data_IF_894253380144
#
_entry.id   IF_894253380144
#
_cell.length_a   1.000
_cell.length_b   1.000
_cell.length_c   1.000
_cell.angle_alpha   90.00
_cell.angle_beta   90.00
_cell.angle_gamma   90.00
#
_symmetry.space_group_name_H-M   'P 1'
#
loop_
_entity.id
_entity.type
_entity.pdbx_description
1 polymer ?
#
# COMPACT_ATOMS: atom_id res chain seq x y z
N UNK A 1 37.00 15.60 14.60
CA UNK A 1 36.98 14.49 13.85
C UNK A 1 37.54 13.20 14.44
N UNK A 2 39.39 13.02 14.27
CA UNK A 2 39.79 11.75 14.44
C UNK A 2 39.04 10.92 15.66
N UNK A 3 39.13 11.99 16.92
CA UNK A 3 38.77 10.84 18.04
C UNK A 3 37.67 10.38 17.97
N UNK A 4 36.51 11.33 17.36
CA UNK A 4 35.60 10.42 16.96
C UNK A 4 35.47 9.54 15.27
N UNK A 5 35.98 9.49 14.91
CA UNK A 5 36.52 8.68 14.08
C UNK A 5 36.85 7.26 14.65
N UNK A 6 37.85 7.50 15.28
CA UNK A 6 38.33 6.13 15.88
C UNK A 6 37.32 5.91 17.65
N UNK A 7 36.65 6.38 18.36
CA UNK A 7 35.44 6.47 19.01
C UNK A 7 36.01 6.52 19.89
N UNK A 8 37.71 7.12 20.25
CA UNK A 8 38.37 7.67 21.47
C UNK A 8 37.48 8.64 22.37
N UNK A 9 37.23 7.77 23.12
CA UNK A 9 35.56 8.85 24.22
C UNK A 9 36.54 9.99 25.28
N UNK A 10 37.50 9.04 25.94
CA UNK A 10 38.66 10.03 26.55
C UNK A 10 39.48 11.45 25.91
N UNK A 11 39.72 11.06 24.50
CA UNK A 11 40.01 12.35 24.09
C UNK A 11 39.44 12.87 23.50
N UNK A 12 38.20 12.08 23.21
CA UNK A 12 37.06 13.68 22.85
C UNK A 12 36.71 14.30 24.09
N UNK A 13 36.43 13.71 25.19
CA UNK A 13 35.71 14.58 26.14
C UNK A 13 37.10 15.65 26.36
N UNK A 14 38.96 15.28 26.39
CA UNK A 14 39.32 16.06 27.24
C UNK A 14 39.17 16.97 25.96
N UNK A 15 39.07 16.74 24.47
CA UNK A 15 38.81 17.66 23.41
C UNK A 15 37.82 18.70 23.77
N UNK A 16 36.33 17.77 24.17
CA UNK A 16 35.24 18.95 24.57
C UNK A 16 35.04 20.20 25.92
N UNK A 17 36.17 19.95 26.60
CA UNK A 17 36.76 20.81 27.73
C UNK A 17 37.29 21.50 27.21
N UNK A 18 38.25 21.63 26.02
CA UNK A 18 38.82 22.88 25.92
C UNK A 18 37.98 24.38 25.32
N UNK A 19 38.61 25.41 25.88
CA UNK A 19 37.96 26.74 26.01
C UNK A 19 37.29 26.98 23.96
N UNK A 20 36.80 27.30 23.78
CA UNK A 20 36.62 27.31 21.97
C UNK A 20 36.21 26.57 21.07
N UNK A 21 36.14 25.04 21.56
CA UNK A 21 36.01 24.21 20.32
C UNK A 21 34.84 24.28 19.37
N UNK A 22 35.19 24.51 18.19
CA UNK A 22 33.95 24.44 17.02
C UNK A 22 33.57 23.20 16.92
N UNK A 23 32.34 22.77 17.19
CA UNK A 23 32.13 21.22 17.49
C UNK A 23 31.62 20.79 15.71
N UNK A 24 31.36 21.82 15.30
CA UNK A 24 30.52 21.66 13.85
C UNK A 24 31.25 21.92 12.38
N UNK A 25 32.81 22.03 12.41
CA UNK A 25 33.45 21.87 11.73
C UNK A 25 33.28 20.04 10.31
N UNK A 26 33.14 21.24 9.18
CA UNK A 26 32.97 19.84 8.25
C UNK A 26 34.26 19.36 7.73
N UNK A 27 34.61 18.68 7.33
CA UNK A 27 35.66 17.91 6.58
C UNK A 27 35.11 18.37 4.75
N UNK A 28 35.76 18.12 4.09
CA UNK A 28 35.60 17.95 2.53
C UNK A 28 34.52 17.30 2.00
N UNK A 29 34.21 16.43 2.66
CA UNK A 29 33.08 15.85 1.72
C UNK A 29 31.67 16.17 2.86
N UNK A 30 31.73 17.48 3.55
CA UNK A 30 30.81 17.48 4.66
C UNK A 30 30.44 16.86 6.06
N UNK A 31 30.79 15.81 5.89
CA UNK A 31 30.71 15.59 7.28
C UNK A 31 31.37 15.79 8.82
N UNK A 32 30.73 16.36 9.76
CA UNK A 32 31.00 16.60 11.05
C UNK A 32 31.35 15.46 11.70
N UNK A 33 32.10 15.95 12.99
CA UNK A 33 32.26 14.80 13.96
C UNK A 33 31.00 13.95 14.71
N UNK A 34 29.71 14.57 14.32
CA UNK A 34 28.86 14.04 14.88
C UNK A 34 27.83 12.69 13.58
N UNK A 35 28.68 13.28 12.20
CA UNK A 35 28.55 12.46 11.18
C UNK A 35 28.89 11.18 10.94
N UNK A 36 30.71 11.77 11.61
CA UNK A 36 31.46 10.53 11.24
C UNK A 36 31.11 9.57 12.69
N UNK A 37 31.34 10.04 14.45
CA UNK A 37 30.43 8.68 14.99
C UNK A 37 29.12 8.01 14.36
N UNK A 38 28.40 8.50 13.93
CA UNK A 38 27.24 8.21 13.38
C UNK A 38 27.48 7.11 12.28
N UNK A 39 28.06 7.05 11.24
CA UNK A 39 28.71 6.43 10.17
C UNK A 39 29.72 5.38 10.83
N UNK A 40 30.41 5.51 12.20
CA UNK A 40 31.45 4.85 12.56
C UNK A 40 30.83 3.68 13.60
N UNK A 41 29.49 3.89 14.00
CA UNK A 41 28.81 3.67 14.99
C UNK A 41 29.51 3.89 16.17
N UNK A 42 29.73 4.96 16.50
CA UNK A 42 30.40 5.47 18.00
C UNK A 42 29.16 6.10 18.73
N UNK A 43 28.52 5.01 19.44
CA UNK A 43 27.34 5.88 20.60
C UNK A 43 27.62 6.71 21.26
N UNK A 44 28.62 6.01 22.44
CA UNK A 44 29.29 6.94 23.15
C UNK A 44 29.97 7.84 23.50
N UNK A 45 30.94 8.09 21.78
CA UNK A 45 31.37 9.48 21.35
C UNK A 45 30.28 10.39 21.14
N UNK A 46 29.25 9.69 20.08
CA UNK A 46 28.24 10.19 19.63
C UNK A 46 27.21 10.74 20.85
N UNK A 47 27.24 10.28 22.05
CA UNK A 47 26.19 10.97 23.37
C UNK A 47 27.58 12.25 23.48
N UNK A 48 28.32 11.55 23.41
CA UNK A 48 28.76 13.04 23.79
C UNK A 48 29.45 14.61 23.46
N UNK A 49 29.42 14.21 22.06
CA UNK A 49 28.81 15.51 21.22
C UNK A 49 28.00 16.03 20.69
N UNK A 50 26.57 15.20 21.47
CA UNK A 50 24.98 15.65 21.52
C UNK A 50 25.01 16.75 23.03
N UNK A 51 25.66 15.90 23.84
CA UNK A 51 25.94 16.49 25.27
C UNK A 51 26.15 18.02 24.79
N UNK A 52 27.35 18.05 24.47
CA UNK A 52 28.43 19.18 24.30
C UNK A 52 27.75 19.98 23.14
N UNK A 53 26.70 20.07 22.63
CA UNK A 53 25.41 20.77 21.95
C UNK A 53 25.98 20.98 20.04
N UNK A 54 26.57 19.93 19.77
CA UNK A 54 26.58 20.09 18.27
C UNK A 54 25.44 20.06 17.50
N UNK A 55 25.72 20.68 16.36
CA UNK A 55 24.37 20.58 15.74
C UNK A 55 24.11 19.89 14.47
N UNK A 56 23.27 19.24 15.12
CA UNK A 56 22.83 17.53 14.42
C UNK A 56 22.05 17.99 13.19
N UNK A 57 21.71 19.16 12.77
CA UNK A 57 21.18 19.63 11.51
C UNK A 57 21.92 19.73 10.38
N UNK A 58 23.13 19.91 10.76
CA UNK A 58 24.18 20.34 9.52
C UNK A 58 24.19 18.99 8.38
N UNK A 59 24.69 19.14 6.90
CA UNK A 59 23.54 18.13 6.12
C UNK A 59 25.82 18.23 5.47
N UNK A 60 26.35 16.98 5.15
CA UNK A 60 27.47 16.74 4.42
C UNK A 60 27.19 16.87 2.96
N UNK A 61 28.17 16.66 2.28
CA UNK A 61 27.78 16.86 0.45
C UNK A 61 26.76 16.01 0.18
N UNK A 62 26.47 15.13 0.22
CA UNK A 62 25.30 14.10 0.20
C UNK A 62 24.08 14.71 0.33
N UNK A 63 23.66 15.97 1.21
CA UNK A 63 22.24 16.39 1.76
C UNK A 63 22.54 15.43 2.64
N UNK A 64 22.29 14.63 3.07
CA UNK A 64 22.41 13.94 4.80
C UNK A 64 22.59 14.75 5.83
N UNK A 65 21.94 14.32 6.72
CA UNK A 65 22.09 14.99 8.22
C UNK A 65 22.71 13.67 9.03
N UNK A 66 22.99 13.91 10.64
CA UNK A 66 23.15 12.75 11.37
C UNK A 66 22.32 11.86 11.21
N UNK A 67 20.94 12.31 11.48
CA UNK A 67 19.83 11.56 11.37
C UNK A 67 18.88 10.72 10.52
N UNK A 68 19.39 11.02 9.19
CA UNK A 68 19.17 10.53 8.25
C UNK A 68 20.19 9.23 7.87
N UNK A 69 21.24 9.35 8.03
CA UNK A 69 22.71 8.69 7.74
C UNK A 69 22.28 7.31 9.17
N UNK A 70 21.31 7.73 10.25
CA UNK A 70 21.32 6.61 11.17
C UNK A 70 19.98 6.15 10.72
N UNK A 71 18.71 6.44 10.67
CA UNK A 71 17.80 5.98 9.90
C UNK A 71 18.21 5.15 8.72
N UNK A 72 18.61 5.20 7.30
CA UNK A 72 19.63 4.93 6.32
C UNK A 72 20.15 3.88 7.11
N UNK A 73 20.64 3.52 7.74
CA UNK A 73 21.51 2.44 8.60
C UNK A 73 20.57 1.44 9.49
N UNK A 74 19.28 1.62 9.96
CA UNK A 74 18.26 1.17 10.96
C UNK A 74 19.02 0.52 12.30
N UNK A 75 19.29 1.90 13.02
CA UNK A 75 20.11 2.26 14.02
C UNK A 75 19.42 2.68 14.67
N UNK A 76 18.44 1.60 15.65
CA UNK A 76 17.57 2.49 16.72
C UNK A 76 18.38 3.15 17.30
N UNK A 77 19.29 2.41 18.28
CA UNK A 77 20.08 3.04 19.07
C UNK A 77 20.75 3.98 18.85
N UNK A 78 21.45 4.39 18.13
CA UNK A 78 22.12 5.61 17.21
C UNK A 78 21.11 6.91 16.75
N UNK A 79 19.99 6.41 16.26
CA UNK A 79 18.84 7.03 16.19
C UNK A 79 18.33 7.76 17.51
N UNK A 80 17.98 6.87 18.48
CA UNK A 80 17.98 7.27 19.75
C UNK A 80 18.69 8.54 20.34
N UNK A 81 19.59 8.09 20.46
CA UNK A 81 21.11 9.21 20.84
C UNK A 81 21.08 10.34 20.09
N UNK A 82 20.84 10.53 19.05
CA UNK A 82 20.44 11.67 18.07
C UNK A 82 19.05 12.99 18.67
N UNK A 83 18.38 11.85 19.08
CA UNK A 83 16.83 12.13 19.16
C UNK A 83 17.15 12.78 20.77
N UNK A 84 18.24 12.40 21.29
CA UNK A 84 18.09 13.12 22.63
C UNK A 84 18.60 14.64 22.34
N UNK A 85 19.44 14.61 21.28
CA UNK A 85 19.75 16.14 21.32
C UNK A 85 18.76 17.82 21.52
N UNK A 86 18.94 18.64 21.67
CA UNK A 86 18.94 19.95 21.58
C UNK A 86 18.45 20.16 20.06
N UNK A 87 17.55 21.08 19.87
CA UNK A 87 17.02 21.84 18.82
C UNK A 87 17.27 20.96 17.61
N UNK A 88 17.22 19.60 17.80
CA UNK A 88 17.21 18.95 16.00
C UNK A 88 15.89 19.03 15.56
N UNK A 89 16.42 19.27 14.04
CA UNK A 89 15.14 19.08 12.78
C UNK A 89 14.82 17.94 12.45
N UNK A 90 13.63 17.42 12.72
CA UNK A 90 13.11 15.88 12.06
C UNK A 90 13.16 15.80 10.87
N UNK A 91 12.77 17.09 9.87
CA UNK A 91 11.96 17.41 8.63
C UNK A 91 13.16 17.93 8.15
N UNK A 92 14.08 18.07 7.76
CA UNK A 92 14.93 17.85 6.76
C UNK A 92 15.35 17.07 5.64
N UNK A 93 15.10 17.63 4.67
CA UNK A 93 14.90 16.60 3.21
C UNK A 93 16.20 16.32 2.61
N UNK A 94 16.70 15.62 2.44
CA UNK A 94 18.28 15.71 1.13
C UNK A 94 17.63 15.97 0.12
N UNK A 95 18.50 16.64 -1.33
CA UNK A 95 18.22 17.62 -1.74
C UNK A 95 18.01 16.56 -3.14
N UNK A 96 18.59 15.45 -3.68
CA UNK A 96 18.25 14.24 -4.60
C UNK A 96 17.18 14.11 -4.34
N UNK A 97 16.04 13.10 -3.42
CA UNK A 97 14.91 12.70 -3.52
C UNK A 97 13.89 13.38 -2.70
N UNK A 98 14.41 14.28 -2.25
CA UNK A 98 13.68 15.06 -1.23
C UNK A 98 12.78 13.78 0.18
N UNK A 99 14.02 13.35 0.22
CA UNK A 99 13.67 11.85 1.78
C UNK A 99 14.25 12.90 2.75
N UNK A 100 13.37 12.50 3.98
CA UNK A 100 13.41 13.37 5.55
C UNK A 100 13.93 11.99 6.15
N UNK A 101 14.86 11.82 7.33
CA UNK A 101 15.15 10.51 7.95
C UNK A 101 13.93 9.53 8.33
N UNK A 102 12.69 10.09 8.09
CA UNK A 102 11.81 8.93 8.16
C UNK A 102 11.25 8.55 7.24
N UNK A 103 11.60 8.83 5.50
CA UNK A 103 11.41 8.39 4.54
C UNK A 103 13.11 7.05 4.44
N UNK A 104 14.00 7.58 5.02
CA UNK A 104 15.01 6.10 5.33
C UNK A 104 14.45 5.10 6.08
N UNK A 105 13.76 5.66 6.96
CA UNK A 105 13.94 4.19 8.01
C UNK A 105 12.53 3.37 7.48
N UNK A 106 11.11 4.15 6.63
CA UNK A 106 10.54 3.24 6.18
C UNK A 106 10.84 2.37 4.70
N UNK A 107 11.74 3.40 3.96
CA UNK A 107 12.55 2.55 3.03
C UNK A 107 13.49 1.43 3.37
N UNK A 108 13.70 1.32 4.59
CA UNK A 108 14.47 0.03 5.07
C UNK A 108 13.98 -0.77 5.82
N UNK A 109 12.20 -0.59 5.78
CA UNK A 109 12.01 -1.35 6.89
C UNK A 109 11.90 -1.22 8.11
N UNK A 110 12.63 -0.31 8.72
CA UNK A 110 12.75 -0.76 10.17
C UNK A 110 11.47 0.15 10.87
N UNK A 111 10.46 -0.38 11.33
CA UNK A 111 9.43 -0.06 12.12
C UNK A 111 9.74 0.50 13.14
N UNK A 112 11.05 -0.09 14.09
CA UNK A 112 11.47 0.95 15.38
C UNK A 112 12.38 1.80 15.30
N UNK A 113 13.02 1.86 14.11
CA UNK A 113 13.28 3.28 14.03
C UNK A 113 11.87 4.45 13.23
N UNK A 114 11.34 3.91 13.04
CA UNK A 114 10.06 4.54 12.20
C UNK A 114 9.03 5.41 13.23
N UNK A 115 8.93 4.00 14.17
CA UNK A 115 8.20 4.34 15.52
C UNK A 115 8.95 5.60 16.59
N UNK A 116 10.22 5.30 16.66
CA UNK A 116 11.32 6.47 17.39
C UNK A 116 10.98 7.61 16.60
N UNK A 117 11.13 7.95 15.53
CA UNK A 117 11.02 9.49 14.75
C UNK A 117 9.37 9.79 14.81
N UNK A 118 8.33 9.07 14.59
CA UNK A 118 7.96 9.63 15.21
C UNK A 118 7.10 9.88 16.19
N UNK A 119 7.31 8.86 17.14
CA UNK A 119 7.18 9.37 18.64
C UNK A 119 8.25 10.91 18.79
N UNK A 120 9.24 11.34 18.10
CA UNK A 120 10.03 12.74 18.23
C UNK A 120 8.71 13.39 17.68
N UNK A 121 8.07 13.45 16.76
CA UNK A 121 7.41 14.30 16.02
C UNK A 121 7.54 14.48 14.61
N UNK A 122 8.83 13.63 14.11
CA UNK A 122 8.64 13.62 12.85
C UNK A 122 7.61 13.44 11.99
N UNK A 123 7.45 14.54 10.96
CA UNK A 123 6.25 14.84 10.17
C UNK A 123 6.03 13.47 9.26
N UNK A 124 5.20 12.95 9.21
CA UNK A 124 4.48 11.82 8.15
C UNK A 124 4.22 12.44 7.40
N UNK A 125 3.79 13.36 6.98
CA UNK A 125 3.21 14.42 5.45
C UNK A 125 4.03 15.09 4.54
N UNK A 126 5.67 14.67 5.20
CA UNK A 126 6.19 15.54 4.19
C UNK A 126 6.33 14.82 3.24
N UNK A 127 6.31 15.04 1.80
CA UNK A 127 6.42 14.60 0.62
C UNK A 127 8.03 14.65 -0.28
N UNK A 128 7.96 13.67 -0.74
CA UNK A 128 9.41 13.25 -1.28
C UNK A 128 8.82 14.14 -2.53
N UNK A 129 10.44 14.29 -3.64
CA UNK A 129 10.00 14.55 -5.28
C UNK A 129 9.10 13.92 -5.81
N UNK A 130 8.54 12.94 -5.70
CA UNK A 130 7.48 12.25 -6.53
C UNK A 130 6.29 12.46 -5.70
N UNK A 131 6.49 13.27 -4.30
CA UNK A 131 4.44 13.70 -3.91
C UNK A 131 4.58 12.12 -2.81
N UNK A 132 5.35 11.30 -2.90
CA UNK A 132 4.97 10.29 -1.91
C UNK A 132 5.16 10.58 -0.64
N UNK A 133 4.64 10.53 0.29
CA UNK A 133 4.89 10.53 1.91
C UNK A 133 5.45 9.50 2.53
N UNK A 134 5.62 9.05 3.50
CA UNK A 134 5.70 7.75 4.14
C UNK A 134 5.29 6.96 4.36
N UNK A 135 3.99 6.98 4.50
CA UNK A 135 2.70 5.66 4.51
C UNK A 135 2.99 5.25 2.94
N UNK A 136 2.93 6.33 1.53
CA UNK A 136 2.72 6.03 0.45
C UNK A 136 4.20 5.58 0.03
N UNK A 137 5.39 5.80 0.58
CA UNK A 137 6.37 4.94 0.40
C UNK A 137 6.55 3.64 0.87
N UNK A 138 5.95 3.05 2.31
CA UNK A 138 5.45 2.18 2.70
C UNK A 138 4.48 1.21 2.43
N UNK A 139 3.85 1.58 1.56
CA UNK A 139 2.91 1.16 0.48
C UNK A 139 3.33 0.26 -0.38
N UNK A 140 4.20 1.62 -1.28
CA UNK A 140 4.97 1.38 -2.35
C UNK A 140 5.83 -0.25 -1.91
N UNK A 141 6.69 0.01 -0.66
CA UNK A 141 8.01 -0.82 -0.12
C UNK A 141 6.98 -1.98 0.28
N UNK A 142 6.13 -2.08 0.07
CA UNK A 142 5.11 -3.41 1.15
C UNK A 142 5.51 -3.69 2.47
N UNK A 143 5.90 -3.32 3.42
CA UNK A 143 6.40 -2.83 4.73
C UNK A 143 5.32 -2.58 5.92
N UNK A 144 4.72 -3.95 6.09
CA UNK A 144 3.42 -3.74 6.59
C UNK A 144 3.45 -3.43 8.24
N UNK A 145 5.15 -3.67 8.82
CA UNK A 145 5.23 -3.50 10.86
C UNK A 145 5.38 -2.06 10.33
N UNK A 146 5.95 -1.50 9.45
CA UNK A 146 6.48 0.38 9.54
C UNK A 146 4.82 0.77 8.75
N UNK A 147 4.19 0.78 8.04
CA UNK A 147 3.22 1.31 7.66
C UNK A 147 2.17 1.03 9.16
N UNK A 148 2.25 -0.28 10.06
CA UNK A 148 1.14 0.04 11.23
C UNK A 148 1.77 0.78 12.26
N UNK A 149 2.78 1.30 12.36
CA UNK A 149 3.73 2.51 12.67
C UNK A 149 3.10 3.82 12.14
N UNK A 150 3.17 4.03 11.29
CA UNK A 150 2.66 5.45 10.47
C UNK A 150 1.46 5.42 10.77
N UNK A 151 0.55 4.10 10.76
CA UNK A 151 -1.31 4.17 10.90
C UNK A 151 -1.62 4.81 12.53
N UNK A 152 -1.15 4.19 13.00
CA UNK A 152 -0.96 4.13 14.90
C UNK A 152 -0.55 5.59 15.28
N UNK A 153 0.60 6.18 14.57
CA UNK A 153 0.85 7.77 14.63
C UNK A 153 0.18 8.60 14.23
N UNK A 154 -1.14 8.26 13.58
CA UNK A 154 -2.59 9.07 13.09
C UNK A 154 -1.97 9.91 12.05
N UNK A 155 -1.04 9.20 10.74
CA UNK A 155 -0.64 9.70 9.54
C UNK A 155 -1.85 9.94 8.44
N UNK A 156 -1.64 11.15 8.25
CA UNK A 156 -3.12 11.33 6.82
C UNK A 156 -2.97 10.53 6.08
N UNK A 157 -3.79 9.43 6.15
CA UNK A 157 -3.77 8.43 4.77
C UNK A 157 -4.71 8.55 3.60
N UNK A 158 -5.09 9.99 3.66
CA UNK A 158 -5.47 10.60 2.25
C UNK A 158 -4.73 11.64 1.13
N UNK A 159 -3.58 11.46 1.52
CA UNK A 159 -2.67 12.13 0.75
C UNK A 159 -2.15 11.51 -0.68
N UNK A 160 -2.67 12.34 -1.31
CA UNK A 160 -1.69 12.20 -2.84
C UNK A 160 -0.65 12.10 -3.36
N UNK A 161 -0.22 11.68 -3.60
CA UNK A 161 1.15 11.75 -4.55
C UNK A 161 0.98 12.95 -5.87
N UNK A 162 2.46 12.89 -6.66
CA UNK A 162 2.19 13.62 -7.67
C UNK A 162 1.01 12.71 -9.09
N UNK A 163 0.86 11.76 -8.88
CA UNK A 163 0.39 10.98 -9.63
C UNK A 163 -1.59 11.71 -9.28
N UNK A 164 -1.68 11.72 -8.19
CA UNK A 164 -2.90 11.94 -7.72
C UNK A 164 -3.72 10.64 -6.57
N UNK A 165 -2.47 9.58 -7.05
CA UNK A 165 -2.93 8.62 -6.28
C UNK A 165 -2.88 8.62 -4.81
N UNK A 166 -3.92 8.34 -3.82
CA UNK A 166 -3.60 7.43 -2.15
C UNK A 166 -2.94 6.58 -2.12
N UNK A 167 -2.24 6.06 -0.85
CA UNK A 167 -2.07 5.31 -0.44
C UNK A 167 -2.67 3.86 -0.49
N UNK A 168 -4.36 4.26 -0.24
CA UNK A 168 -5.42 3.22 -0.75
C UNK A 168 -5.63 2.44 -2.36
N UNK A 169 -5.38 3.71 -3.42
CA UNK A 169 -5.02 3.43 -4.74
C UNK A 169 -4.29 2.27 -4.99
N UNK A 170 -3.03 2.56 -4.40
CA UNK A 170 -1.75 2.06 -4.52
C UNK A 170 -1.62 0.51 -4.24
N UNK A 171 -2.56 0.19 -3.08
CA UNK A 171 -2.70 -0.88 -1.86
C UNK A 171 -3.70 -1.63 -3.60
N UNK A 172 -4.55 -1.37 -3.93
CA UNK A 172 -6.09 -2.22 -4.13
C UNK A 172 -5.13 -2.11 -5.77
N UNK A 173 -4.66 -1.44 -6.33
CA UNK A 173 -3.73 -1.17 -8.30
C UNK A 173 -2.32 -2.54 -7.89
N UNK A 174 -2.14 -2.96 -6.52
CA UNK A 174 -0.95 -4.03 -6.06
C UNK A 174 -1.40 -5.59 -5.79
N UNK A 175 -2.84 -5.18 -5.69
CA UNK A 175 -3.75 -6.44 -5.06
C UNK A 175 -3.48 -6.71 -3.58
N UNK A 176 -2.77 -6.22 -2.73
CA UNK A 176 -2.18 -6.41 -1.49
C UNK A 176 -3.32 -5.92 -0.38
N UNK A 177 -4.37 -7.07 -0.42
CA UNK A 177 -5.28 -7.29 0.57
C UNK A 177 -4.96 -7.09 2.38
N UNK A 178 -3.22 -7.24 2.46
CA UNK A 178 -2.55 -7.20 3.94
C UNK A 178 -2.65 -6.08 3.90
N UNK A 179 -2.00 -5.00 3.43
CA UNK A 179 -1.50 -4.04 3.03
C UNK A 179 -3.14 -2.86 3.21
N UNK A 180 -4.31 -3.71 2.62
CA UNK A 180 -5.50 -2.75 2.26
C UNK A 180 -5.67 -2.49 3.75
N UNK A 181 -6.20 -3.91 4.34
CA UNK A 181 -6.08 -3.88 5.60
C UNK A 181 -5.51 -3.42 6.62
N UNK A 182 -4.66 -3.30 6.62
CA UNK A 182 -3.64 -1.98 7.31
C UNK A 182 -3.84 -0.70 7.30
N UNK A 183 -4.71 -0.13 5.91
CA UNK A 183 -4.99 1.21 5.64
C UNK A 183 -6.86 1.76 6.14
N UNK A 184 -7.20 0.32 6.15
CA UNK A 184 -8.47 0.38 6.56
C UNK A 184 -8.98 0.40 8.16
N UNK A 185 -7.73 -0.19 8.86
CA UNK A 185 -7.31 0.28 10.10
C UNK A 185 -7.50 1.74 10.44
N UNK A 186 -7.11 2.40 9.72
CA UNK A 186 -7.03 3.90 9.89
C UNK A 186 -8.18 5.10 10.16
N UNK A 187 -7.64 5.98 11.38
CA UNK A 187 -9.12 6.64 11.95
C UNK A 187 -9.14 7.58 10.49
N UNK A 188 -10.49 7.88 9.74
CA UNK A 188 -10.79 8.73 8.66
C UNK A 188 -10.54 8.75 7.29
N UNK A 189 -10.06 7.81 7.00
CA UNK A 189 -10.31 7.34 5.31
C UNK A 189 -10.92 7.53 4.68
N UNK A 190 -10.79 7.65 3.68
CA UNK A 190 -11.67 8.43 2.70
C UNK A 190 -11.38 7.06 1.60
N UNK A 191 -12.41 6.37 1.54
CA UNK A 191 -12.47 5.64 0.28
C UNK A 191 -12.38 5.98 -1.19
N UNK A 192 -13.14 6.98 -1.31
CA UNK A 192 -13.96 7.51 -2.58
C UNK A 192 -12.84 8.72 -3.14
N UNK A 193 -11.87 8.86 -2.63
CA UNK A 193 -10.87 9.65 -3.46
C UNK A 193 -10.59 9.33 -4.81
N UNK A 194 -10.60 10.13 -5.67
CA UNK A 194 -10.68 9.92 -6.80
C UNK A 194 -8.99 10.50 -7.70
N UNK A 195 -8.11 9.66 -8.57
CA UNK A 195 -6.81 10.17 -9.22
C UNK A 195 -7.04 11.07 -9.94
N UNK A 196 -6.13 12.07 -10.48
CA UNK A 196 -6.13 13.11 -11.23
C UNK A 196 -6.81 12.55 -13.22
N UNK A 197 -6.12 11.72 -13.42
CA UNK A 197 -6.08 11.03 -14.53
C UNK A 197 -7.39 10.54 -15.05
N UNK A 198 -7.67 9.77 -14.89
CA UNK A 198 -8.96 8.74 -14.93
C UNK A 198 -10.29 8.95 -14.07
N UNK A 199 -9.98 9.89 -12.78
CA UNK A 199 -10.77 9.66 -12.23
C UNK A 199 -11.20 8.16 -11.29
N UNK A 200 -10.46 7.06 -11.31
CA UNK A 200 -10.44 5.86 -10.68
C UNK A 200 -10.14 5.88 -8.98
N UNK A 201 -10.91 5.43 -8.07
CA UNK A 201 -10.88 5.64 -6.88
C UNK A 201 -10.11 4.04 -6.53
N UNK A 202 -9.78 3.55 -4.78
CA UNK A 202 -9.17 2.67 -4.56
C UNK A 202 -10.31 1.01 -5.22
N UNK A 203 -11.49 1.30 -4.87
CA UNK A 203 -12.46 0.10 -5.68
C UNK A 203 -12.75 -0.19 -7.13
N UNK A 204 -12.10 0.95 -7.91
CA UNK A 204 -12.12 1.03 -9.58
C UNK A 204 -10.96 0.31 -9.74
N UNK A 205 -9.86 0.37 -8.93
CA UNK A 205 -8.32 -0.09 -9.21
C UNK A 205 -8.36 -1.31 -9.11
N UNK A 206 -9.18 -2.11 -7.69
CA UNK A 206 -9.57 -3.20 -7.20
C UNK A 206 -10.10 -4.36 -7.85
N UNK A 207 -11.41 -3.30 -8.54
CA UNK A 207 -11.84 -4.09 -9.89
C UNK A 207 -11.07 -4.04 -11.24
N UNK A 208 -10.36 -3.00 -11.56
CA UNK A 208 -10.00 -3.28 -12.83
C UNK A 208 -8.49 -4.44 -12.76
N UNK A 209 -7.99 -4.40 -11.67
CA UNK A 209 -7.16 -6.00 -11.12
C UNK A 209 -7.66 -7.09 -11.04
N UNK A 210 -8.99 -7.06 -10.70
CA UNK A 210 -9.73 -8.50 -10.49
C UNK A 210 -9.63 -9.25 -9.07
N UNK A 211 -8.91 -8.20 -8.15
CA UNK A 211 -8.53 -8.66 -6.66
C UNK A 211 -9.91 -8.78 -5.83
N UNK A 212 -10.55 -10.06 -6.05
CA UNK A 212 -11.96 -10.05 -5.49
C UNK A 212 -11.88 -10.30 -3.99
N UNK A 213 -10.60 -9.90 -3.24
CA UNK A 213 -10.32 -10.16 -1.56
C UNK A 213 -10.37 -8.68 -0.63
N UNK A 214 -9.82 -7.40 -2.15
CA UNK A 214 -9.15 -6.31 -2.18
C UNK A 214 -10.64 -5.34 -2.16
N UNK A 215 -11.26 -6.13 -3.23
CA UNK A 215 -12.63 -5.38 -3.70
C UNK A 215 -14.01 -5.24 -2.47
N UNK A 216 -13.50 -6.82 -1.91
CA UNK A 216 -14.63 -7.08 -0.71
C UNK A 216 -14.34 -6.34 0.73
N UNK A 217 -12.81 -6.12 0.47
CA UNK A 217 -12.35 -5.62 1.84
C UNK A 217 -12.79 -3.71 1.62
N UNK A 218 -12.69 -3.41 0.85
CA UNK A 218 -12.93 -1.96 0.58
C UNK A 218 -14.78 -1.58 0.38
N UNK A 219 -15.38 -2.71 -0.01
CA UNK A 219 -17.06 -2.66 -0.14
C UNK A 219 -17.33 -2.78 1.42
N UNK A 220 -17.11 -4.10 1.87
CA UNK A 220 -17.08 -3.96 3.34
C UNK A 220 -16.98 -2.69 4.44
N UNK A 221 -15.53 -2.08 4.07
CA UNK A 221 -15.51 -0.32 4.55
C UNK A 221 -16.06 0.37 4.13
N UNK A 222 -17.27 0.45 3.26
CA UNK A 222 -17.91 1.38 2.73
C UNK A 222 -17.57 2.19 1.59
N UNK A 223 -16.70 1.61 0.75
CA UNK A 223 -16.45 2.59 -0.35
C UNK A 223 -17.72 2.29 -1.17
N UNK A 224 -17.95 3.56 -1.88
CA UNK A 224 -19.13 4.25 -2.79
C UNK A 224 -19.12 2.63 -4.07
N UNK A 225 -19.89 1.85 -4.10
CA UNK A 225 -19.73 0.94 -5.56
C UNK A 225 -20.48 1.93 -6.83
N UNK A 226 -20.91 2.95 -6.44
CA UNK A 226 -21.72 3.73 -7.78
C UNK A 226 -20.95 5.19 -8.08
N UNK A 227 -19.40 5.14 -7.47
CA UNK A 227 -18.65 6.01 -8.22
C UNK A 227 -18.45 5.99 -9.26
N UNK A 228 -18.36 7.00 -10.24
CA UNK A 228 -18.01 6.71 -11.44
C UNK A 228 -16.38 7.42 -12.05
N UNK A 229 -15.94 6.96 -12.51
CA UNK A 229 -14.46 7.66 -12.94
C UNK A 229 -14.62 8.63 -14.01
N UNK A 230 -13.99 9.52 -14.34
CA UNK A 230 -14.03 10.32 -15.71
C UNK A 230 -14.73 9.85 -16.99
N UNK A 231 -14.81 8.33 -17.29
CA UNK A 231 -15.00 7.47 -18.61
C UNK A 231 -16.59 7.38 -18.32
N UNK A 232 -17.37 7.42 -16.61
CA UNK A 232 -18.29 7.59 -16.12
C UNK A 232 -19.25 6.31 -16.49
N UNK A 233 -17.45 5.23 -15.97
CA UNK A 233 -17.60 3.58 -15.46
C UNK A 233 -17.57 3.71 -13.87
N UNK A 234 -18.48 2.61 -13.30
CA UNK A 234 -18.71 2.18 -11.91
C UNK A 234 -17.10 0.93 -11.98
N UNK A 235 -17.04 0.61 -10.87
CA UNK A 235 -15.76 -0.48 -10.35
C UNK A 235 -16.54 -1.51 -11.17
N UNK A 236 -17.89 -2.07 -10.41
CA UNK A 236 -18.90 -3.04 -11.48
C UNK A 236 -18.40 -3.51 -12.99
N UNK A 237 -18.74 -1.93 -13.42
CA UNK A 237 -18.55 -2.19 -15.16
C UNK A 237 -17.26 -2.19 -15.56
N UNK A 238 -16.36 -1.76 -14.61
CA UNK A 238 -14.89 -2.17 -15.27
C UNK A 238 -14.34 -3.38 -15.04
N UNK A 239 -15.19 -4.10 -14.37
CA UNK A 239 -15.03 -5.62 -13.90
C UNK A 239 -15.74 -6.64 -15.03
N UNK A 240 -16.99 -6.02 -15.92
CA UNK A 240 -17.34 -6.55 -16.71
C UNK A 240 -16.67 -6.29 -18.43
N UNK A 241 -15.77 -5.37 -18.27
CA UNK A 241 -15.21 -5.11 -19.67
C UNK A 241 -14.15 -5.86 -19.79
N UNK A 242 -13.22 -6.46 -18.43
CA UNK A 242 -12.09 -7.01 -18.72
C UNK A 242 -12.34 -8.57 -18.68
N UNK A 243 -13.93 -8.74 -17.72
CA UNK A 243 -14.45 -10.21 -18.21
C UNK A 243 -15.47 -10.48 -19.78
N UNK A 244 -15.26 -9.47 -20.11
CA UNK A 244 -15.88 -9.82 -21.81
C UNK A 244 -14.44 -10.01 -22.09
N UNK A 245 -13.20 -8.94 -21.89
CA UNK A 245 -11.90 -9.21 -22.17
C UNK A 245 -11.11 -10.76 -22.22
N UNK A 246 -11.18 -11.29 -20.98
CA UNK A 246 -10.79 -12.62 -20.26
C UNK A 246 -11.75 -13.44 -20.40
N UNK A 247 -11.65 -14.38 -21.75
CA UNK A 247 -13.05 -15.66 -21.98
C UNK A 247 -13.03 -16.45 -20.62
N UNK A 248 -12.34 -16.43 -19.39
CA UNK A 248 -13.13 -17.12 -18.71
C UNK A 248 -13.90 -17.37 -17.20
N UNK A 249 -14.16 -15.68 -16.66
CA UNK A 249 -14.78 -15.47 -15.45
C UNK A 249 -15.75 -15.39 -15.18
N UNK A 250 -16.86 -16.70 -16.13
CA UNK A 250 -18.24 -16.77 -15.90
C UNK A 250 -18.56 -17.09 -14.93
N UNK A 251 -18.06 -17.09 -13.63
CA UNK A 251 -18.58 -17.46 -12.05
C UNK A 251 -18.49 -16.16 -11.08
N UNK A 252 -18.00 -14.97 -10.92
CA UNK A 252 -18.17 -14.33 -10.11
C UNK A 252 -19.29 -13.15 -9.92
N UNK A 253 -19.40 -12.94 -11.29
CA UNK A 253 -20.90 -11.90 -11.21
C UNK A 253 -22.00 -12.95 -10.79
N UNK A 254 -22.28 -14.17 -10.73
CA UNK A 254 -23.31 -14.91 -10.49
C UNK A 254 -23.50 -15.53 -8.96
N UNK A 255 -22.23 -15.24 -8.39
CA UNK A 255 -22.13 -15.43 -6.86
C UNK A 255 -22.23 -13.75 -5.61
N UNK A 256 -22.06 -12.88 -6.31
CA UNK A 256 -22.04 -11.97 -5.54
C UNK A 256 -23.90 -11.74 -5.77
N UNK A 257 -24.31 -11.97 -7.19
CA UNK A 257 -25.97 -12.04 -7.28
C UNK A 257 -26.68 -12.86 -6.52
N UNK A 258 -26.56 -13.99 -5.74
CA UNK A 258 -26.70 -14.92 -4.86
C UNK A 258 -26.56 -14.33 -4.00
N UNK A 259 -25.49 -13.92 -3.07
CA UNK A 259 -25.76 -13.73 -1.52
C UNK A 259 -26.10 -11.95 -1.71
N UNK A 260 -26.35 -11.00 -2.50
CA UNK A 260 -27.09 -10.02 -1.81
C UNK A 260 -28.30 -9.44 -3.27
N UNK A 261 -29.32 -9.74 -3.49
CA UNK A 261 -30.06 -9.94 -4.48
C UNK A 261 -31.09 -8.40 -4.36
N UNK A 262 -30.50 -7.53 -3.14
CA UNK A 262 -31.41 -6.39 -3.37
C UNK A 262 -30.61 -4.73 -3.56
N UNK A 263 -29.26 -5.02 -4.25
CA UNK A 263 -28.02 -4.09 -4.34
C UNK A 263 -28.50 -4.76 -5.98
N UNK A 264 -29.31 -5.36 -6.99
CA UNK A 264 -29.39 -5.22 -8.28
C UNK A 264 -30.45 -4.51 -8.96
N UNK A 265 -30.54 -3.14 -9.40
CA UNK A 265 -31.70 -2.74 -10.48
C UNK A 265 -32.06 -3.75 -11.74
N UNK A 266 -33.16 -4.10 -11.93
CA UNK A 266 -33.93 -5.03 -12.77
C UNK A 266 -33.92 -4.61 -14.25
N UNK A 267 -32.67 -3.34 -14.36
CA UNK A 267 -32.32 -3.33 -15.51
C UNK A 267 -31.01 -4.26 -16.15
N UNK A 268 -30.34 -4.58 -15.11
CA UNK A 268 -29.17 -5.00 -15.00
C UNK A 268 -29.37 -6.22 -15.90
N UNK A 269 -30.77 -6.99 -14.55
CA UNK A 269 -30.83 -8.51 -14.97
C UNK A 269 -31.55 -8.94 -16.64
N UNK A 270 -32.09 -7.93 -16.99
CA UNK A 270 -32.85 -7.61 -18.31
C UNK A 270 -31.23 -7.90 -19.40
N UNK A 271 -30.23 -7.06 -19.13
CA UNK A 271 -29.20 -6.67 -19.75
C UNK A 271 -28.22 -8.46 -20.19
N UNK A 272 -28.10 -8.59 -18.55
CA UNK A 272 -27.28 -10.25 -18.78
C UNK A 272 -28.11 -11.35 -19.14
N UNK A 273 -29.99 -11.23 -19.20
CA UNK A 273 -30.67 -11.73 -19.89
C UNK A 273 -30.55 -11.90 -21.37
N UNK A 274 -30.18 -10.69 -22.07
CA UNK A 274 -30.77 -10.35 -23.26
C UNK A 274 -29.06 -10.99 -23.79
N UNK A 275 -28.03 -10.77 -23.03
CA UNK A 275 -26.90 -11.04 -23.43
C UNK A 275 -26.23 -12.77 -23.48
N UNK A 276 -26.96 -13.23 -22.13
CA UNK A 276 -27.07 -14.82 -22.66
C UNK A 276 -28.02 -15.41 -23.62
N UNK A 277 -28.52 -14.92 -24.09
CA UNK A 277 -29.63 -14.64 -25.40
C UNK A 277 -29.01 -14.79 -26.64
N UNK A 278 -28.09 -13.57 -26.84
CA UNK A 278 -27.37 -13.92 -27.77
C UNK A 278 -26.33 -14.74 -27.98
N UNK A 279 -25.50 -15.31 -26.75
CA UNK A 279 -24.92 -15.95 -26.96
C UNK A 279 -25.13 -17.49 -27.17
N UNK A 280 -26.30 -18.03 -26.68
CA UNK A 280 -27.12 -18.94 -26.88
C UNK A 280 -27.22 -19.06 -28.86
N UNK A 281 -27.73 -18.15 -29.14
CA UNK A 281 -27.86 -17.90 -30.78
C UNK A 281 -27.08 -17.96 -31.46
N UNK A 282 -25.50 -17.48 -30.92
CA UNK A 282 -24.27 -17.74 -31.20
C UNK A 282 -23.60 -18.89 -31.70
N UNK A 283 -23.77 -19.82 -30.50
CA UNK A 283 -23.35 -21.05 -30.49
C UNK A 283 -24.35 -21.96 -30.90
N UNK A 284 -24.21 -21.87 -32.51
CA UNK A 284 -24.61 -23.20 -33.04
C UNK A 284 -24.39 -24.86 -32.62
N UNK A 285 -25.43 -25.17 -32.22
CA UNK A 285 -25.57 -26.20 -31.91
C UNK A 285 -24.60 -27.77 -30.64
N UNK A 286 -23.91 -26.84 -30.30
CA UNK A 286 -22.89 -27.33 -29.23
C UNK A 286 -23.33 -27.93 -28.06
N UNK A 287 -23.83 -28.93 -27.64
CA UNK A 287 -25.12 -29.48 -26.81
C UNK A 287 -24.92 -29.34 -25.64
N UNK A 288 -23.30 -29.06 -24.91
CA UNK A 288 -23.01 -29.27 -23.73
C UNK A 288 -22.79 -27.60 -23.38
N UNK A 289 -22.33 -26.42 -23.72
CA UNK A 289 -22.68 -25.36 -23.38
C UNK A 289 -24.03 -24.55 -23.87
N UNK A 290 -24.64 -25.17 -24.77
CA UNK A 290 -26.00 -24.73 -25.15
C UNK A 290 -26.93 -25.40 -23.89
N UNK A 291 -26.70 -26.29 -23.14
CA UNK A 291 -27.25 -26.68 -21.98
C UNK A 291 -27.48 -25.84 -21.10
N UNK A 292 -25.88 -25.58 -20.55
CA UNK A 292 -25.88 -24.91 -19.45
C UNK A 292 -26.08 -23.19 -19.56
N UNK A 293 -26.28 -22.72 -21.08
CA UNK A 293 -27.15 -21.64 -21.01
C UNK A 293 -28.45 -21.43 -20.64
N UNK A 294 -28.98 -22.44 -21.40
CA UNK A 294 -30.23 -22.84 -20.67
C UNK A 294 -30.58 -22.46 -20.04
N UNK A 295 -30.02 -23.76 -18.88
CA UNK A 295 -29.96 -23.67 -17.55
C UNK A 295 -29.83 -22.36 -16.77
N UNK A 296 -29.07 -21.41 -16.79
CA UNK A 296 -28.81 -20.07 -16.56
C UNK A 296 -29.96 -19.27 -17.04
N UNK A 297 -30.71 -19.03 -18.14
CA UNK A 297 -31.88 -18.62 -18.31
C UNK A 297 -32.83 -18.84 -17.56
N UNK A 298 -33.13 -20.15 -17.81
CA UNK A 298 -34.06 -20.37 -16.67
C UNK A 298 -34.40 -20.28 -15.55
N UNK A 299 -33.21 -20.46 -14.77
CA UNK A 299 -32.76 -19.67 -13.51
C UNK A 299 -33.04 -18.08 -13.35
N UNK A 300 -32.29 -17.03 -13.98
CA UNK A 300 -32.56 -16.09 -14.20
C UNK A 300 -34.39 -15.53 -14.43
N UNK A 301 -35.50 -16.38 -15.48
CA UNK A 301 -36.75 -16.27 -15.21
C UNK A 301 -37.49 -16.78 -14.11
N UNK A 302 -36.76 -17.77 -13.79
CA UNK A 302 -37.54 -17.99 -12.09
C UNK A 302 -36.99 -16.98 -11.06
N UNK A 303 -35.92 -16.51 -10.87
CA UNK A 303 -35.75 -15.48 -9.90
C UNK A 303 -36.16 -14.21 -10.48
N UNK A 304 -36.44 -13.62 -11.63
CA UNK A 304 -37.04 -12.96 -12.21
C UNK A 304 -38.80 -12.38 -12.02
N UNK A 305 -39.05 -14.34 -11.71
CA UNK A 305 -40.75 -14.10 -10.88
C UNK A 305 -40.75 -14.59 -9.83
N UNK A 306 -40.05 -13.91 -8.97
CA UNK A 306 -39.80 -13.66 -7.30
C UNK A 306 -40.12 -15.82 -7.06
N UNK A 307 -39.51 -16.60 -7.62
CA UNK A 307 -39.34 -17.95 -7.16
C UNK A 307 -38.09 -18.17 -7.28
N UNK A 308 -37.79 -18.87 -5.99
CA UNK A 308 -36.32 -19.14 -5.67
C UNK A 308 -36.35 -21.18 -6.38
N UNK A 309 -35.23 -21.30 -6.94
CA UNK A 309 -35.04 -22.82 -7.56
C UNK A 309 -35.00 -24.08 -6.53
N UNK A 310 -35.23 -25.09 -6.89
CA UNK A 310 -35.25 -26.20 -6.26
C UNK A 310 -34.16 -26.62 -5.93
N UNK A 311 -33.74 -27.47 -4.89
CA UNK A 311 -32.31 -28.15 -4.60
C UNK A 311 -31.83 -28.90 -5.76
N UNK A 312 -32.87 -29.66 -6.21
CA UNK A 312 -32.81 -30.72 -7.01
C UNK A 312 -32.02 -29.79 -8.93
N UNK A 313 -32.49 -28.51 -8.77
CA UNK A 313 -32.11 -27.80 -9.90
C UNK A 313 -30.58 -27.27 -9.79
N UNK A 314 -30.47 -26.97 -8.63
CA UNK A 314 -29.43 -26.41 -8.68
C UNK A 314 -27.76 -26.98 -8.10
N UNK A 315 -28.20 -28.46 -7.94
CA UNK A 315 -27.68 -29.48 -7.79
C UNK A 315 -27.43 -30.08 -9.41
N UNK A 316 -27.69 -30.39 -10.37
CA UNK A 316 -27.57 -30.33 -11.60
C UNK A 316 -27.16 -29.77 -12.24
N UNK A 317 -26.89 -28.05 -11.71
CA UNK A 317 -26.35 -27.11 -12.65
C UNK A 317 -24.90 -27.63 -12.27
N UNK A 318 -24.81 -27.43 -10.70
CA UNK A 318 -23.38 -27.77 -9.99
C UNK A 318 -23.10 -28.90 -10.48
N UNK A 319 -23.57 -30.09 -11.08
CA UNK A 319 -23.05 -31.38 -11.47
C UNK A 319 -22.66 -31.17 -12.81
N UNK A 320 -23.23 -30.21 -13.86
CA UNK A 320 -22.68 -29.87 -15.28
C UNK A 320 -21.80 -28.56 -15.39
N UNK A 321 -21.16 -28.02 -14.12
CA UNK A 321 -20.34 -26.69 -13.88
C UNK A 321 -18.56 -27.73 -13.73
N UNK A 322 -18.62 -28.46 -12.79
CA UNK A 322 -17.53 -29.51 -12.56
C UNK A 322 -16.79 -30.24 -14.34
N UNK A 323 -15.84 -29.49 -14.42
CA UNK A 323 -15.23 -30.38 -15.63
C UNK A 323 -15.09 -31.74 -15.06
N UNK A 324 -15.27 -32.73 -15.99
CA UNK A 324 -14.77 -33.65 -16.23
C UNK A 324 -13.24 -33.85 -16.13
N UNK A 325 -12.60 -34.05 -14.53
CA UNK A 325 -11.33 -34.51 -14.28
C UNK A 325 -10.57 -36.09 -15.30
N UNK A 326 -10.34 -35.70 -16.31
CA UNK A 326 -9.91 -36.77 -17.26
C UNK A 326 -8.34 -37.47 -16.24
N UNK A 327 -8.97 -38.78 -15.28
CA UNK A 327 -7.84 -39.29 -14.87
C UNK A 327 -6.61 -39.51 -15.69
N UNK A 328 -6.03 -39.39 -16.52
CA UNK A 328 -4.77 -39.62 -16.66
C UNK A 328 -3.80 -39.10 -17.12
N UNK A 329 -3.91 -37.55 -17.21
CA UNK A 329 -2.88 -36.88 -16.52
C UNK A 329 -2.38 -35.65 -15.75
N UNK A 330 -1.98 -36.41 -14.43
CA UNK A 330 -1.21 -36.00 -13.57
C UNK A 330 0.35 -35.20 -13.97
N UNK A 331 0.51 -34.10 -13.40
CA UNK A 331 1.63 -33.22 -13.63
C UNK A 331 2.28 -33.79 -12.41
N UNK A 332 3.30 -35.05 -11.99
CA UNK A 332 4.09 -35.06 -11.01
C UNK A 332 4.68 -33.84 -10.32
N UNK A 333 4.03 -33.58 -9.25
CA UNK A 333 5.21 -32.73 -8.38
C UNK A 333 5.09 -33.77 -6.93
N UNK A 334 6.03 -34.05 -7.24
CA UNK A 334 6.92 -34.67 -6.36
C UNK A 334 8.10 -33.54 -5.78
N UNK A 335 7.77 -33.46 -3.88
CA UNK A 335 8.78 -32.97 -3.65
C UNK A 335 9.01 -31.43 -3.34
#
# INVERSE_FOLDING_TARGET
>A
MIAARSGRTDITNILLEGKHVNLDIQEENGDTAVIIAVQRRKPVTLRELVRAGSDLNLQNQEGLTPLMIAARSGRTDITNVLLEGKHIDLDIQEKRTGWSALHFSVERGDSATTEALLKAGANPHLKDKNGDTAVIMAVKRHEPATLRELVRAGSDLNLQNQEGLTPLMIAARSGRTDITNILLEGEHINLDIQEKRTGQSALHFSAEEGDSATTEALLKAGANPHLKDKNGATAMEITEQRAQSSLVSKTLPMRVMMTQPSLYDSQYALRYQRQLKSERDDLGGDDTSSSLTRLKLKELELVSEGKVPTAGQQSQIKMKMTPEMDPEHSPDFNL
#
